data_IF_614344827123
#
_entry.id   IF_614344827123
#
_cell.length_a   1.000
_cell.length_b   1.000
_cell.length_c   1.000
_cell.angle_alpha   90.00
_cell.angle_beta   90.00
_cell.angle_gamma   90.00
#
_symmetry.space_group_name_H-M   'P 1'
#
loop_
_entity.id
_entity.type
_entity.pdbx_description
1 polymer ?
#
# COMPACT_ATOMS: atom_id res chain seq x y z
N UNK A 1 -10.67 -18.18 5.35
CA UNK A 1 -9.95 -17.17 5.10
C UNK A 1 -9.85 -15.80 5.79
N UNK A 2 -9.15 -14.73 6.12
CA UNK A 2 -9.59 -13.93 6.68
C UNK A 2 -9.92 -13.02 5.99
N UNK A 3 -10.89 -12.35 6.79
CA UNK A 3 -11.79 -11.04 6.07
C UNK A 3 -10.83 -9.67 5.91
N UNK A 4 -10.88 -9.11 4.99
CA UNK A 4 -10.16 -7.95 4.52
C UNK A 4 -10.14 -7.10 5.62
N UNK A 5 -11.29 -6.94 6.56
CA UNK A 5 -10.89 -6.16 7.91
C UNK A 5 -10.08 -6.49 8.99
N UNK A 6 -9.72 -8.37 8.77
CA UNK A 6 -9.25 -8.70 9.51
C UNK A 6 -7.47 -8.65 9.20
N UNK A 7 -7.28 -8.54 7.91
CA UNK A 7 -6.32 -7.98 6.88
C UNK A 7 -5.66 -6.50 6.92
N UNK A 8 -6.67 -5.61 7.50
CA UNK A 8 -6.44 -4.04 7.70
C UNK A 8 -6.03 -4.33 9.40
N UNK A 9 -6.87 -4.70 10.29
CA UNK A 9 -6.60 -5.01 11.62
C UNK A 9 -5.27 -5.38 11.83
N UNK A 10 -5.00 -6.47 11.39
CA UNK A 10 -3.84 -6.92 11.21
C UNK A 10 -2.42 -6.74 11.14
N UNK A 11 -2.57 -5.61 9.74
CA UNK A 11 -1.82 -4.43 9.44
C UNK A 11 -1.57 -3.44 10.36
N UNK A 12 -2.41 -3.08 10.52
CA UNK A 12 -2.64 -1.85 11.54
C UNK A 12 -1.94 -2.30 12.56
N UNK A 13 -1.82 -3.25 13.68
CA UNK A 13 -1.25 -3.32 14.81
C UNK A 13 0.01 -4.00 14.67
N UNK A 14 0.64 -4.42 13.38
CA UNK A 14 1.47 -5.27 13.49
C UNK A 14 2.55 -3.98 12.96
N UNK A 15 2.14 -2.95 12.30
CA UNK A 15 2.93 -1.79 11.41
C UNK A 15 2.62 -0.66 12.82
N UNK A 16 1.83 -0.73 13.94
CA UNK A 16 2.06 0.01 14.43
C UNK A 16 2.76 -0.16 15.52
N UNK A 17 3.02 -1.35 16.40
CA UNK A 17 3.68 -2.05 16.96
C UNK A 17 5.12 -1.90 16.74
N UNK A 18 5.53 -2.13 15.41
CA UNK A 18 6.66 -2.31 14.68
C UNK A 18 8.00 -0.56 14.73
N UNK A 19 6.46 0.31 14.27
CA UNK A 19 6.59 1.78 14.42
C UNK A 19 6.89 2.16 15.77
N UNK A 20 6.19 1.68 16.92
CA UNK A 20 6.49 2.25 18.14
C UNK A 20 8.19 2.08 18.49
N UNK A 21 8.28 0.54 18.66
CA UNK A 21 9.36 -0.50 19.02
C UNK A 21 10.87 0.34 18.36
N UNK A 22 10.82 0.84 17.06
CA UNK A 22 11.80 1.58 16.56
C UNK A 22 11.85 2.83 16.83
N UNK A 23 10.71 3.94 17.72
CA UNK A 23 10.44 5.40 18.10
C UNK A 23 11.50 5.09 19.71
N UNK A 24 11.00 4.05 20.43
CA UNK A 24 11.20 3.72 21.82
C UNK A 24 12.79 3.62 21.46
N UNK A 25 13.46 2.38 20.32
CA UNK A 25 14.33 2.11 20.42
C UNK A 25 15.40 3.42 19.57
N UNK A 26 15.33 4.01 19.41
CA UNK A 26 15.50 5.59 19.01
C UNK A 26 15.31 6.99 19.78
N UNK A 27 15.06 6.24 21.08
CA UNK A 27 14.76 7.38 22.12
C UNK A 27 13.75 8.25 22.04
N UNK A 28 12.92 8.53 20.89
CA UNK A 28 11.52 8.95 20.37
C UNK A 28 10.37 8.56 21.29
N UNK A 29 9.99 9.75 21.41
CA UNK A 29 8.39 8.95 22.03
C UNK A 29 7.02 8.44 21.63
N UNK A 30 7.23 7.37 21.54
CA UNK A 30 5.90 6.53 21.15
C UNK A 30 4.44 7.83 21.07
N UNK A 31 4.12 8.07 19.89
CA UNK A 31 3.01 8.80 19.21
C UNK A 31 2.06 8.76 18.45
N UNK A 32 1.52 9.81 17.84
CA UNK A 32 0.84 9.70 16.50
C UNK A 32 1.39 9.13 15.10
N UNK A 33 2.94 9.32 15.09
CA UNK A 33 3.16 8.74 14.23
C UNK A 33 3.06 7.00 13.64
N UNK A 34 2.78 6.32 14.86
CA UNK A 34 2.84 5.01 15.27
C UNK A 34 1.37 4.95 15.04
N UNK A 35 0.71 5.29 15.40
CA UNK A 35 -0.70 5.45 14.68
C UNK A 35 -0.98 5.88 13.24
N UNK A 36 -0.40 6.27 12.96
CA UNK A 36 -0.39 6.92 11.77
C UNK A 36 0.37 5.88 10.48
N UNK A 37 1.33 5.62 10.72
CA UNK A 37 1.73 4.30 9.76
C UNK A 37 0.94 3.25 10.22
N UNK A 38 0.46 2.65 11.27
CA UNK A 38 -0.77 1.73 11.02
C UNK A 38 -1.70 1.79 10.77
N UNK A 39 -2.51 3.15 10.85
CA UNK A 39 -3.37 3.59 9.36
C UNK A 39 -2.59 3.47 8.19
N UNK A 40 -2.30 4.03 8.06
CA UNK A 40 -1.67 3.73 6.77
C UNK A 40 -1.42 1.97 6.10
N UNK A 41 -0.82 1.37 7.06
CA UNK A 41 -1.36 -0.05 6.94
C UNK A 41 -2.02 -0.55 6.23
N UNK A 42 -3.19 -0.40 7.18
CA UNK A 42 -4.43 -0.48 7.43
C UNK A 42 -5.58 -0.20 5.73
N UNK A 43 -4.67 0.43 5.48
CA UNK A 43 -5.55 1.15 3.97
C UNK A 43 -5.22 1.24 2.66
N UNK A 44 -3.28 1.76 2.52
CA UNK A 44 -3.13 1.25 1.41
C UNK A 44 -2.66 0.20 0.97
N UNK A 45 -2.73 -0.87 1.34
CA UNK A 45 -2.42 -2.52 0.42
C UNK A 45 -3.73 -2.68 -0.24
N UNK A 46 -4.91 -2.35 0.42
CA UNK A 46 -6.66 -2.83 0.08
C UNK A 46 -7.07 -1.90 -0.52
N UNK A 47 -5.97 -0.68 -1.43
CA UNK A 47 -6.71 0.05 -2.45
C UNK A 47 -6.89 -0.44 -3.65
N UNK A 48 -6.30 -1.47 -4.12
CA UNK A 48 -6.88 -2.12 -5.83
C UNK A 48 -8.59 -3.03 -5.33
N UNK A 49 -8.64 -3.39 -4.09
CA UNK A 49 -9.93 -3.67 -3.67
C UNK A 49 -10.76 -2.93 -3.16
N UNK A 50 -10.69 -1.76 -2.69
CA UNK A 50 -11.22 -0.73 -2.92
C UNK A 50 -11.45 -0.08 -3.88
N UNK A 51 -10.65 0.06 -5.12
CA UNK A 51 -11.15 0.65 -6.30
C UNK A 51 -12.24 -0.31 -7.35
N UNK A 52 -11.85 -1.77 -6.70
CA UNK A 52 -12.71 -2.78 -7.26
C UNK A 52 -12.85 -4.10 -6.83
N UNK A 53 -13.67 -3.63 -5.86
CA UNK A 53 -14.67 -4.79 -5.00
C UNK A 53 -14.92 -5.93 -5.43
N UNK A 54 -14.22 -6.99 -4.43
CA UNK A 54 -14.61 -8.80 -4.63
C UNK A 54 -15.87 -8.89 -4.49
N UNK A 55 -16.52 -8.19 -5.27
CA UNK A 55 -18.14 -8.61 -5.34
C UNK A 55 -19.03 -10.14 -5.22
N UNK A 56 -17.05 -10.69 -6.31
CA UNK A 56 -17.33 -12.23 -7.21
C UNK A 56 -16.34 -12.71 -7.55
N UNK A 57 -15.92 -14.02 -7.05
CA UNK A 57 -14.80 -14.39 -7.64
C UNK A 57 -14.12 -14.25 -8.61
N UNK A 58 -14.98 -13.86 -9.85
CA UNK A 58 -14.31 -12.94 -10.85
C UNK A 58 -14.12 -11.66 -11.16
N UNK A 59 -13.70 -10.93 -9.97
CA UNK A 59 -13.83 -9.48 -9.91
C UNK A 59 -12.30 -8.62 -9.69
N UNK A 60 -11.19 -9.76 -10.63
CA UNK A 60 -10.06 -8.87 -10.97
C UNK A 60 -10.08 -8.74 -12.40
N UNK A 61 -10.35 -7.04 -12.87
CA UNK A 61 -10.28 -6.69 -14.13
C UNK A 61 -9.43 -5.28 -14.30
N UNK A 62 -9.73 -4.22 -14.68
CA UNK A 62 -8.61 -3.23 -14.55
C UNK A 62 -7.93 -2.96 -13.60
N UNK A 63 -7.88 -2.99 -12.46
CA UNK A 63 -7.26 -2.61 -11.09
C UNK A 63 -6.61 -3.77 -10.59
N UNK A 64 -7.10 -4.22 -10.80
CA UNK A 64 -5.97 -6.02 -10.76
C UNK A 64 -5.58 -6.56 -12.18
N UNK A 65 -5.20 -5.59 -12.94
CA UNK A 65 -4.27 -5.93 -14.05
C UNK A 65 -3.04 -5.60 -14.73
N UNK A 66 -2.42 -6.15 -15.28
CA UNK A 66 -0.82 -6.39 -15.67
C UNK A 66 -0.77 -4.54 -16.19
N UNK A 67 -1.66 -4.23 -17.13
CA UNK A 67 -1.29 -2.78 -17.19
C UNK A 67 -1.60 -1.73 -16.23
N UNK A 68 -2.79 -1.64 -15.18
CA UNK A 68 -2.25 -1.13 -14.22
C UNK A 68 -1.15 -1.09 -13.34
N UNK A 69 -0.78 -2.70 -13.36
CA UNK A 69 1.01 -2.54 -12.73
C UNK A 69 1.88 -1.96 -13.35
N UNK A 70 1.99 -1.93 -14.17
CA UNK A 70 3.14 -1.38 -15.38
C UNK A 70 2.47 0.48 -15.16
N UNK A 71 1.49 0.81 -15.64
CA UNK A 71 1.14 1.92 -15.70
C UNK A 71 1.52 2.46 -14.17
N UNK A 72 1.33 2.45 -13.17
CA UNK A 72 1.60 2.50 -11.72
C UNK A 72 3.35 2.91 -11.31
N UNK A 73 4.39 1.49 -11.62
CA UNK A 73 5.06 1.30 -11.82
C UNK A 73 5.81 2.44 -12.34
N UNK A 74 5.64 2.78 -13.72
CA UNK A 74 6.22 3.89 -14.53
C UNK A 74 5.82 5.08 -13.88
N UNK A 75 4.99 5.74 -13.52
CA UNK A 75 4.70 6.65 -12.20
C UNK A 75 5.48 6.95 -11.54
N UNK A 76 5.21 5.42 -10.62
CA UNK A 76 6.44 5.68 -9.71
C UNK A 76 7.97 6.09 -9.82
N UNK A 77 8.12 5.49 -11.13
CA UNK A 77 9.76 5.61 -11.30
C UNK A 77 9.74 7.13 -11.32
N UNK A 78 8.62 8.27 -12.35
CA UNK A 78 8.79 9.33 -12.25
C UNK A 78 8.94 9.79 -10.80
N UNK A 79 8.16 9.57 -10.05
CA UNK A 79 7.69 9.85 -8.72
C UNK A 79 8.84 9.94 -7.70
N UNK A 80 10.16 8.53 -8.22
CA UNK A 80 11.33 8.30 -7.77
C UNK A 80 12.14 9.40 -8.06
N UNK A 81 12.28 10.00 -9.34
CA UNK A 81 13.01 10.58 -10.14
C UNK A 81 12.45 12.44 -9.36
N UNK A 82 11.85 12.46 -8.77
CA UNK A 82 11.21 13.74 -8.79
C UNK A 82 11.75 14.37 -7.50
N UNK A 83 12.74 15.23 -7.78
CA UNK A 83 13.05 16.30 -6.49
C UNK A 83 12.21 17.11 -5.85
N UNK A 84 11.69 16.91 -4.47
CA UNK A 84 10.50 17.49 -4.50
C UNK A 84 11.46 18.26 -3.19
N UNK A 85 11.40 20.11 -3.53
CA UNK A 85 12.02 20.85 -2.91
C UNK A 85 11.19 21.25 -1.94
N UNK A 86 10.03 21.52 -1.56
CA UNK A 86 9.28 21.78 -0.54
C UNK A 86 8.66 20.77 0.07
N UNK A 87 8.22 20.81 1.07
CA UNK A 87 8.15 19.77 2.34
C UNK A 87 6.66 19.14 2.01
N UNK A 88 5.74 19.91 1.43
CA UNK A 88 4.31 19.43 1.24
C UNK A 88 4.81 18.33 -0.59
N UNK A 89 5.50 18.43 -1.24
CA UNK A 89 6.02 17.97 -2.28
C UNK A 89 6.91 17.19 -1.93
N UNK A 90 7.83 16.86 -0.56
CA UNK A 90 8.63 15.98 0.20
C UNK A 90 7.28 14.87 0.52
N UNK A 91 6.46 14.88 1.48
CA UNK A 91 5.29 14.33 1.75
C UNK A 91 4.36 13.31 0.84
N UNK A 92 3.89 14.40 0.01
CA UNK A 92 3.53 13.65 -1.57
C UNK A 92 4.50 12.82 -2.03
N UNK A 93 4.88 12.91 -2.30
CA UNK A 93 6.58 11.92 -2.34
C UNK A 93 6.36 10.93 -2.12
N UNK A 94 6.95 10.84 -0.82
CA UNK A 94 6.76 9.91 -0.23
C UNK A 94 5.36 8.93 0.18
N UNK A 95 4.11 9.96 0.11
CA UNK A 95 2.96 9.17 0.25
C UNK A 95 2.61 8.18 -1.38
N UNK A 96 3.06 8.68 -2.11
CA UNK A 96 2.75 8.32 -3.50
C UNK A 96 3.76 7.12 -3.58
N UNK A 97 5.06 7.26 -3.31
CA UNK A 97 5.89 5.72 -3.52
C UNK A 97 5.59 4.58 -2.09
N UNK A 98 5.00 5.25 -1.16
CA UNK A 98 4.59 3.80 0.06
C UNK A 98 3.24 3.55 -0.47
N UNK A 99 2.58 4.47 -0.71
CA UNK A 99 0.62 3.68 -1.14
C UNK A 99 1.11 3.06 -2.66
N UNK A 100 1.95 3.88 -4.07
CA UNK A 100 2.05 2.79 -4.89
C UNK A 100 2.85 1.52 -4.35
N UNK A 101 3.79 1.90 -3.63
CA UNK A 101 4.51 0.64 -3.09
C UNK A 101 3.82 -0.63 -2.71
N UNK A 102 2.83 -0.40 -1.85
CA UNK A 102 2.03 -1.05 -1.22
C UNK A 102 0.83 -1.90 -1.99
N UNK A 103 0.59 -1.37 -3.23
CA UNK A 103 -0.55 -1.50 -3.98
C UNK A 103 0.19 -2.25 -5.09
N UNK A 104 1.40 -2.16 -5.97
CA UNK A 104 1.95 -3.26 -6.30
C UNK A 104 2.31 -4.50 -5.79
N UNK A 105 3.08 -4.20 -4.49
CA UNK A 105 2.75 -5.82 -3.56
C UNK A 105 1.54 -6.52 -3.84
N UNK A 106 0.40 -5.73 -3.46
CA UNK A 106 -0.99 -6.63 -3.75
C UNK A 106 -0.99 -7.32 -5.19
N UNK A 107 -0.70 -6.31 -6.02
CA UNK A 107 -0.92 -7.10 -7.09
C UNK A 107 0.20 -8.35 -7.82
N UNK A 108 1.64 -7.98 -6.87
CA UNK A 108 2.71 -9.20 -6.92
C UNK A 108 1.51 -10.09 -6.51
N UNK A 109 1.11 -9.95 -5.59
CA UNK A 109 0.06 -11.17 -4.69
C UNK A 109 -0.64 -11.72 -5.48
N UNK A 110 -1.36 -11.16 -6.29
CA UNK A 110 -2.54 -11.37 -6.87
C UNK A 110 -1.99 -12.27 -8.11
N UNK A 111 -0.79 -11.81 -9.06
CA UNK A 111 0.27 -12.59 -10.00
C UNK A 111 0.55 -14.08 -9.48
N UNK A 112 0.92 -14.18 -8.33
CA UNK A 112 1.39 -15.64 -7.93
C UNK A 112 0.28 -16.23 -7.19
N UNK A 113 -1.28 -15.98 -7.56
CA UNK A 113 -2.22 -16.93 -7.47
C UNK A 113 -2.34 -17.53 -8.76
N UNK A 114 -3.06 -18.53 -8.44
CA UNK A 114 -3.75 -19.62 -9.97
C UNK A 114 -4.53 -18.65 -11.12
N UNK A 115 -4.98 -18.13 -10.70
CA UNK A 115 -6.04 -17.17 -11.36
C UNK A 115 -4.20 -15.72 -11.99
N UNK A 116 -4.06 -15.49 -11.69
CA UNK A 116 -2.54 -14.48 -12.01
C UNK A 116 -3.95 -13.24 -12.09
N UNK A 117 -2.98 -11.84 -12.94
CA UNK A 117 -3.26 -10.73 -13.26
C UNK A 117 -3.74 -10.95 -14.68
N UNK A 118 -5.16 -10.40 -15.48
CA UNK A 118 -5.46 -10.14 -16.70
C UNK A 118 -4.84 -9.17 -17.09
N UNK A 119 -4.54 -8.78 -18.54
CA UNK A 119 -3.96 -7.94 -19.42
C UNK A 119 -4.39 -6.71 -18.95
N UNK A 120 -6.27 -6.73 -18.84
CA UNK A 120 -6.75 -5.36 -18.75
C UNK A 120 -7.80 -6.09 -17.60
#
# INVERSE_FOLDING_TARGET
MACAAEHASFNFFAVAAATAVVQHREGRPVGVASISMGAAAACLPSLPDILEPAVHPNHRRFFHSITTATALACLMHRVYKWEAEDEWKRLARVLLLVGGGAYLAHLARDALTAKSLPLI
#
